data_IF_816094693151
#
_entry.id   IF_816094693151
#
_cell.length_a   1.000
_cell.length_b   1.000
_cell.length_c   1.000
_cell.angle_alpha   90.00
_cell.angle_beta   90.00
_cell.angle_gamma   90.00
#
_symmetry.space_group_name_H-M   'P 1'
#
loop_
_entity.id
_entity.type
_entity.pdbx_description
1 polymer ?
#
# COMPACT_ATOMS: atom_id res chain seq x y z
N UNK A 1 10.92 -1.66 19.07
CA UNK A 1 10.30 -2.44 18.08
C UNK A 1 9.18 -1.57 17.59
N UNK A 2 9.53 -2.16 15.77
CA UNK A 2 8.58 -1.07 14.55
C UNK A 2 6.91 -1.66 15.00
N UNK A 3 6.10 -1.08 15.16
CA UNK A 3 4.45 -1.43 15.33
C UNK A 3 4.18 -1.57 13.87
N UNK A 4 4.86 -1.42 12.45
CA UNK A 4 4.25 -1.60 11.48
C UNK A 4 4.98 -2.75 10.67
N UNK A 5 3.59 -3.08 10.23
CA UNK A 5 3.45 -4.34 9.99
C UNK A 5 4.23 -4.92 8.27
N UNK A 6 4.87 -6.23 8.88
CA UNK A 6 5.79 -6.41 7.28
C UNK A 6 5.07 -8.57 6.96
N UNK A 7 5.42 -8.26 5.25
CA UNK A 7 4.41 -9.48 4.92
C UNK A 7 6.00 -9.99 3.91
N UNK A 8 6.30 -11.13 3.88
CA UNK A 8 7.09 -11.72 2.65
C UNK A 8 5.89 -12.27 1.97
N UNK A 9 6.76 -12.14 0.69
CA UNK A 9 5.53 -12.06 -0.67
C UNK A 9 6.94 -13.05 -1.74
N UNK A 10 6.13 -14.42 -2.03
CA UNK A 10 7.13 -15.34 -2.52
C UNK A 10 6.77 -15.45 -3.49
N UNK A 11 5.79 -14.64 -4.26
CA UNK A 11 5.50 -15.09 -5.80
C UNK A 11 5.10 -13.64 -6.47
N UNK A 12 5.31 -13.18 -7.58
CA UNK A 12 4.57 -11.88 -8.38
C UNK A 12 3.18 -11.69 -7.74
N UNK A 13 2.95 -10.44 -7.22
CA UNK A 13 1.36 -10.04 -7.06
C UNK A 13 0.82 -9.42 -7.99
N UNK A 14 -0.14 -10.29 -8.80
CA UNK A 14 -1.23 -9.23 -9.72
C UNK A 14 -2.39 -8.55 -8.65
N UNK A 15 -2.95 -7.78 -9.51
CA UNK A 15 -4.00 -6.69 -8.31
C UNK A 15 -5.06 -7.24 -7.65
N UNK A 16 -5.39 -8.75 -7.85
CA UNK A 16 -6.35 -8.99 -7.09
C UNK A 16 -5.55 -10.05 -5.78
N UNK A 17 -4.61 -10.90 -6.21
CA UNK A 17 -3.99 -11.17 -4.97
C UNK A 17 -3.19 -10.11 -4.37
N UNK A 18 -2.92 -8.49 -4.48
CA UNK A 18 -2.19 -7.48 -4.21
C UNK A 18 -3.57 -7.23 -2.68
N UNK A 19 -4.71 -7.18 -3.45
CA UNK A 19 -6.15 -7.13 -2.59
C UNK A 19 -5.55 -7.84 -1.68
N UNK A 20 -6.08 -8.80 -1.82
CA UNK A 20 -6.53 -10.37 -1.05
C UNK A 20 -5.75 -10.74 -0.56
N UNK A 21 -4.23 -10.46 -0.29
CA UNK A 21 -3.49 -11.12 -0.09
C UNK A 21 -2.05 -9.93 0.82
N UNK A 22 -2.66 -8.60 0.79
CA UNK A 22 -1.72 -7.23 0.83
C UNK A 22 -2.62 -6.56 2.27
N UNK A 23 -3.30 -5.78 0.95
CA UNK A 23 -4.15 -4.85 1.18
C UNK A 23 -5.32 -5.04 2.29
N UNK A 24 -6.29 -6.19 2.34
CA UNK A 24 -7.59 -6.43 3.09
C UNK A 24 -7.22 -7.01 3.97
N UNK A 25 -5.75 -7.90 4.49
CA UNK A 25 -6.01 -8.53 5.38
C UNK A 25 -4.85 -7.60 6.30
N UNK A 26 -3.86 -7.00 5.68
CA UNK A 26 -2.86 -6.19 6.32
C UNK A 26 -2.72 -4.66 6.16
N UNK A 27 -3.09 -4.16 5.21
CA UNK A 27 -2.96 -2.59 5.04
C UNK A 27 -4.25 -1.77 6.27
N UNK A 28 -5.46 -2.81 5.74
CA UNK A 28 -6.24 -2.06 6.35
C UNK A 28 -7.11 -2.13 7.56
N UNK A 29 -6.36 -3.06 8.54
CA UNK A 29 -6.49 -3.67 9.50
C UNK A 29 -5.49 -2.67 10.17
N UNK A 30 -4.15 -2.09 9.79
CA UNK A 30 -3.18 -1.39 10.24
C UNK A 30 -3.83 -0.03 9.78
N UNK A 31 -4.27 0.96 8.92
CA UNK A 31 -4.53 1.61 8.51
C UNK A 31 -5.60 2.36 9.39
N UNK A 32 -7.03 1.45 9.76
CA UNK A 32 -7.92 1.34 10.23
C UNK A 32 -7.36 1.31 12.04
N UNK A 33 -5.89 1.37 12.37
CA UNK A 33 -5.49 1.90 13.76
C UNK A 33 -5.20 3.13 14.04
N UNK A 34 -4.63 4.02 12.56
CA UNK A 34 -4.42 5.20 12.60
C UNK A 34 -5.43 6.67 12.51
N UNK A 35 -5.10 7.67 12.95
CA UNK A 35 -5.96 8.52 12.93
C UNK A 35 -5.55 9.46 11.78
N UNK A 36 -6.11 10.40 10.87
CA UNK A 36 -5.80 10.91 9.76
C UNK A 36 -4.64 10.51 8.83
N UNK A 37 -4.76 9.29 8.83
CA UNK A 37 -3.96 8.12 7.72
C UNK A 37 -3.97 8.68 6.14
N UNK A 38 -2.77 8.43 5.38
CA UNK A 38 -3.20 8.37 4.00
C UNK A 38 -1.95 7.03 3.29
N UNK A 39 -2.63 6.07 2.54
CA UNK A 39 -1.73 5.27 2.09
C UNK A 39 -0.60 5.59 1.05
N UNK A 40 0.74 5.24 1.04
CA UNK A 40 1.51 5.86 -0.29
C UNK A 40 1.89 4.52 -1.18
N UNK A 41 2.13 4.52 -1.80
CA UNK A 41 2.40 2.77 -2.27
C UNK A 41 3.12 3.55 -3.79
N UNK A 42 4.13 2.13 -4.27
CA UNK A 42 4.55 2.35 -5.32
C UNK A 42 3.91 2.24 -6.52
N UNK A 43 4.31 2.59 -7.89
CA UNK A 43 3.51 2.91 -9.37
C UNK A 43 3.69 1.17 -9.68
N UNK A 44 3.64 0.60 -9.19
CA UNK A 44 4.14 -0.92 -9.91
C UNK A 44 2.81 -1.36 -10.91
N UNK A 45 2.81 -2.13 -11.41
CA UNK A 45 1.78 -1.95 -12.40
C UNK A 45 0.02 -2.69 -11.83
N UNK A 46 0.75 -3.47 -10.90
CA UNK A 46 -0.49 -4.24 -9.70
C UNK A 46 -1.17 -3.36 -8.83
N UNK A 47 -0.74 -2.33 -8.81
CA UNK A 47 -1.24 -1.22 -7.38
C UNK A 47 -1.43 -0.15 -7.81
N UNK A 48 -1.38 0.39 -9.22
CA UNK A 48 -1.92 1.14 -9.91
C UNK A 48 -3.11 0.85 -10.82
N UNK A 49 -3.70 -0.41 -10.79
CA UNK A 49 -4.57 -1.05 -11.60
C UNK A 49 -6.04 -0.55 -10.78
N UNK A 50 -7.13 -0.35 -12.12
CA UNK A 50 -8.38 0.23 -11.49
C UNK A 50 -8.80 -0.12 -10.21
N UNK A 51 -9.12 -2.10 -10.10
CA UNK A 51 -9.34 -2.52 -9.26
C UNK A 51 -8.82 -2.46 -7.62
N UNK A 52 -7.73 -1.45 -7.95
CA UNK A 52 -7.37 -1.72 -6.57
C UNK A 52 -7.51 -0.23 -6.15
N UNK A 53 -7.65 0.78 -7.25
CA UNK A 53 -7.89 2.26 -7.03
C UNK A 53 -9.76 1.75 -6.59
N UNK A 54 -10.52 1.27 -7.06
CA UNK A 54 -11.94 1.26 -6.76
C UNK A 54 -12.18 0.81 -5.70
N UNK A 55 -11.00 -0.63 -5.21
CA UNK A 55 -11.46 -1.38 -3.51
C UNK A 55 -10.80 -0.40 -2.76
N UNK A 56 -9.61 0.74 -2.73
CA UNK A 56 -9.33 1.62 -1.91
C UNK A 56 -9.67 2.67 -1.74
N UNK A 57 -11.11 3.07 -2.85
CA UNK A 57 -11.87 4.36 -2.31
C UNK A 57 -13.22 3.56 -1.75
N UNK A 58 -13.68 2.46 -2.14
CA UNK A 58 -14.90 1.68 -1.19
C UNK A 58 -14.29 1.55 0.15
N UNK A 59 -12.78 1.14 0.59
CA UNK A 59 -12.71 1.34 1.80
C UNK A 59 -12.64 2.92 2.58
N UNK A 60 -12.84 3.70 1.60
CA UNK A 60 -12.11 5.33 2.47
C UNK A 60 -11.03 5.21 2.63
N UNK A 61 -10.11 4.62 1.83
CA UNK A 61 -8.51 4.57 2.13
C UNK A 61 -7.92 5.77 0.97
N UNK A 62 -7.55 7.10 1.95
CA UNK A 62 -6.60 7.96 0.92
C UNK A 62 -5.72 7.79 -0.04
N UNK A 63 -5.35 7.82 -0.98
CA UNK A 63 -3.80 7.38 -1.41
C UNK A 63 -2.91 9.03 -1.67
N UNK A 64 -2.05 8.85 -1.15
CA UNK A 64 -1.10 10.17 -1.45
C UNK A 64 -0.55 9.90 -2.88
N UNK A 65 -0.63 11.47 -3.75
CA UNK A 65 -0.31 11.36 -5.06
C UNK A 65 1.12 11.31 -5.46
N UNK A 66 1.45 9.94 -5.72
CA UNK A 66 2.81 9.66 -5.92
C UNK A 66 3.34 10.12 -7.69
N UNK A 67 4.38 11.28 -7.56
CA UNK A 67 4.68 11.44 -9.38
C UNK A 67 5.48 10.29 -9.57
N UNK A 68 5.32 10.21 -10.48
CA UNK A 68 5.52 9.34 -11.59
C UNK A 68 7.54 9.25 -11.67
N UNK A 69 8.01 8.27 -11.15
CA UNK A 69 9.63 8.28 -11.64
C UNK A 69 10.27 9.02 -10.09
N UNK A 70 9.77 8.59 -9.03
CA UNK A 70 10.98 9.33 -8.18
C UNK A 70 11.25 7.84 -7.34
N UNK A 71 12.32 6.77 -7.63
CA UNK A 71 12.73 6.21 -6.51
C UNK A 71 13.33 6.31 -5.53
N UNK A 72 14.02 7.85 -5.53
CA UNK A 72 14.77 8.58 -4.70
C UNK A 72 13.47 9.10 -3.46
N UNK A 73 12.65 9.21 -3.83
CA UNK A 73 11.59 10.20 -2.50
C UNK A 73 10.89 8.47 -1.92
N UNK A 74 10.98 7.24 -2.56
CA UNK A 74 11.04 6.09 -2.18
C UNK A 74 11.48 5.55 -0.73
N UNK A 75 11.25 5.06 0.67
CA UNK A 75 11.76 4.25 1.35
C UNK A 75 12.41 2.70 0.95
N UNK A 76 12.29 2.54 -0.27
CA UNK A 76 11.61 1.23 -0.87
C UNK A 76 11.92 0.64 -1.93
N UNK A 77 13.16 0.93 -2.13
CA UNK A 77 14.01 0.42 -3.40
C UNK A 77 13.41 -1.35 -3.82
N UNK A 78 13.58 -1.98 -2.47
CA UNK A 78 13.04 -3.41 -2.66
C UNK A 78 11.96 -4.30 -2.15
N UNK A 79 10.85 -4.12 -1.07
CA UNK A 79 9.86 -4.22 -0.88
C UNK A 79 9.02 -3.71 0.27
N UNK A 80 7.52 -3.83 -0.19
CA UNK A 80 5.88 -3.37 0.00
C UNK A 80 6.15 -2.46 1.23
N UNK A 81 5.55 -0.98 0.75
CA UNK A 81 4.55 -0.55 1.83
C UNK A 81 4.23 -0.05 3.09
N UNK A 82 5.05 1.00 2.96
CA UNK A 82 4.80 1.70 4.57
C UNK A 82 4.02 2.91 4.63
N UNK A 83 3.68 2.61 5.68
CA UNK A 83 2.34 4.22 5.98
C UNK A 83 3.44 5.09 7.14
N UNK A 84 3.42 6.29 6.70
CA UNK A 84 4.39 7.68 8.28
C UNK A 84 2.73 8.28 8.80
N UNK A 85 2.88 8.16 9.77
CA UNK A 85 2.41 8.85 10.86
C UNK A 85 3.35 9.86 11.47
N UNK A 86 2.99 11.23 11.38
CA UNK A 86 3.56 12.14 12.12
C UNK A 86 3.07 12.29 13.67
#
# INVERSE_FOLDING_TARGET
MSWSPRIRIDHTLNSVRYISRVLRPVALSFIRTLLNRTLQQNRVRAHVAGIVHTFLDTENVRLLPWPARSPDLSPTAKSGLWLSSD
#
